data_IF_143942537166
#
_entry.id   IF_143942537166
#
_cell.length_a   1.000
_cell.length_b   1.000
_cell.length_c   1.000
_cell.angle_alpha   90.00
_cell.angle_beta   90.00
_cell.angle_gamma   90.00
#
_symmetry.space_group_name_H-M   'P 1'
#
loop_
_entity.id
_entity.type
_entity.pdbx_description
1 polymer ?
#
# COMPACT_ATOMS: atom_id res chain seq x y z
N UNK A 1 12.80 5.59 -1.16
CA UNK A 1 12.96 4.77 -1.59
C UNK A 1 11.42 3.80 -2.23
N UNK A 2 10.16 4.81 -1.96
CA UNK A 2 9.30 4.58 -2.75
C UNK A 2 9.31 5.48 -3.59
N UNK A 3 9.68 6.36 -4.27
CA UNK A 3 9.89 7.31 -5.39
C UNK A 3 10.22 6.13 -6.84
N UNK A 4 10.34 5.21 -6.43
CA UNK A 4 11.11 3.86 -7.91
C UNK A 4 9.94 2.70 -8.22
N UNK A 5 8.95 3.07 -7.60
CA UNK A 5 7.69 2.18 -8.36
C UNK A 5 6.98 2.34 -9.06
N UNK A 6 6.56 3.88 -8.76
CA UNK A 6 5.27 4.00 -9.55
C UNK A 6 4.02 3.90 -9.44
N UNK A 7 4.31 3.34 -8.62
CA UNK A 7 2.70 2.83 -7.72
C UNK A 7 2.07 4.24 -6.73
N UNK A 8 0.60 4.26 -7.48
CA UNK A 8 0.37 5.69 -6.86
C UNK A 8 -0.82 5.26 -5.62
N UNK A 9 -0.17 5.86 -5.11
CA UNK A 9 -0.21 5.54 -3.57
C UNK A 9 -2.10 5.79 -3.06
N UNK A 10 -2.56 6.28 -3.91
CA UNK A 10 -3.92 7.45 -3.46
C UNK A 10 -4.85 5.77 -3.81
N UNK A 11 -4.05 4.96 -4.67
CA UNK A 11 -4.86 3.86 -5.43
C UNK A 11 -4.15 2.85 -4.75
N UNK A 12 -3.58 2.57 -4.30
CA UNK A 12 -2.99 1.65 -3.17
C UNK A 12 -3.49 1.26 -2.03
N UNK A 13 -3.86 2.91 -1.20
CA UNK A 13 -5.20 3.10 -0.01
C UNK A 13 -6.13 2.90 -0.11
N UNK A 14 -6.69 3.31 -1.61
CA UNK A 14 -8.62 3.17 -1.99
C UNK A 14 -8.89 1.53 -2.12
N UNK A 15 -7.09 0.49 -2.45
CA UNK A 15 -7.52 -0.63 -2.74
C UNK A 15 -7.47 -1.10 -1.17
N UNK A 16 -7.03 -1.12 -0.48
CA UNK A 16 -6.68 -1.27 1.20
C UNK A 16 -8.14 -0.84 1.55
N UNK A 17 -8.76 -0.29 1.59
CA UNK A 17 -9.76 0.87 2.29
C UNK A 17 -11.49 -0.20 1.52
N UNK A 18 -10.93 -0.66 0.16
CA UNK A 18 -11.91 -1.64 -0.80
C UNK A 18 -11.67 -3.38 0.05
N UNK A 19 -10.54 -3.43 0.77
CA UNK A 19 -10.59 -4.41 1.38
C UNK A 19 -10.03 -5.48 -0.36
N UNK A 20 -8.96 -4.81 -0.65
CA UNK A 20 -9.19 -5.41 -2.26
C UNK A 20 -7.89 -6.48 -1.84
N UNK A 21 -8.05 -7.81 -2.61
CA UNK A 21 -7.02 -8.59 -2.48
C UNK A 21 -5.61 -8.02 -3.29
N UNK A 22 -4.72 -8.97 -2.54
CA UNK A 22 -3.33 -8.55 -2.47
C UNK A 22 -2.90 -8.90 -4.09
N UNK A 23 -3.46 -9.85 -4.94
CA UNK A 23 -3.15 -10.36 -6.16
C UNK A 23 -3.73 -9.40 -7.07
N UNK A 24 -5.10 -9.14 -7.25
CA UNK A 24 -5.60 -8.04 -7.62
C UNK A 24 -4.75 -7.08 -7.86
N UNK A 25 -4.48 -6.05 -6.97
CA UNK A 25 -3.65 -4.82 -6.72
C UNK A 25 -2.58 -4.81 -7.25
N UNK A 26 -1.74 -6.28 -7.33
CA UNK A 26 -0.58 -6.61 -7.69
C UNK A 26 -0.32 -6.53 -8.93
N UNK A 27 -1.69 -6.88 -10.02
CA UNK A 27 -2.62 -6.88 -11.36
C UNK A 27 -2.12 -5.50 -11.67
N UNK A 28 -3.09 -4.57 -10.96
CA UNK A 28 -3.55 -3.73 -11.68
C UNK A 28 -2.10 -2.18 -11.42
N UNK A 29 -1.37 -2.66 -10.58
CA UNK A 29 -0.59 -2.10 -10.42
C UNK A 29 1.07 -2.33 -11.12
N UNK A 30 0.86 -3.69 -11.56
CA UNK A 30 2.46 -4.06 -12.62
C UNK A 30 3.03 -4.83 -11.38
N UNK A 31 2.73 -5.22 -10.15
CA UNK A 31 4.02 -5.35 -9.31
C UNK A 31 3.88 -6.56 -8.84
N UNK A 32 4.52 -7.31 -8.19
CA UNK A 32 4.19 -8.60 -7.18
C UNK A 32 3.59 -8.34 -6.39
N UNK A 33 2.76 -9.44 -6.27
CA UNK A 33 1.84 -9.48 -4.90
C UNK A 33 2.65 -9.87 -3.48
N UNK A 34 3.92 -9.89 -3.52
CA UNK A 34 5.18 -9.97 -2.68
C UNK A 34 5.11 -8.78 -2.33
N UNK A 35 5.28 -7.60 -3.09
CA UNK A 35 5.08 -6.35 -3.25
C UNK A 35 4.48 -5.85 -2.08
N UNK A 36 3.11 -5.41 -2.46
CA UNK A 36 1.42 -5.55 -1.78
C UNK A 36 1.50 -5.75 -0.65
N UNK A 37 1.82 -7.00 -0.17
CA UNK A 37 2.06 -7.25 0.84
C UNK A 37 3.27 -6.68 1.86
N UNK A 38 4.29 -6.65 1.27
CA UNK A 38 5.25 -5.68 2.01
C UNK A 38 5.10 -3.99 2.26
N UNK A 39 4.26 -3.60 1.51
CA UNK A 39 3.85 -2.33 1.49
C UNK A 39 2.61 -1.91 2.68
N UNK A 40 1.72 -3.04 2.44
CA UNK A 40 0.34 -3.14 3.26
C UNK A 40 1.00 -3.35 4.65
N UNK A 41 2.44 -4.18 4.85
CA UNK A 41 2.85 -4.50 6.62
C UNK A 41 3.51 -3.04 6.88
N UNK A 42 4.50 -2.01 5.88
CA UNK A 42 4.64 -1.19 6.23
C UNK A 42 3.85 -0.23 6.56
N UNK A 43 2.66 -0.18 5.63
CA UNK A 43 1.85 1.17 6.20
C UNK A 43 0.72 1.07 7.17
N UNK A 44 0.53 -0.52 7.54
CA UNK A 44 0.08 -0.84 9.19
C UNK A 44 1.05 -0.34 10.33
N UNK A 45 2.31 -0.36 10.12
CA UNK A 45 3.71 -0.58 11.28
C UNK A 45 3.83 0.77 10.91
N UNK A 46 4.04 1.47 9.74
CA UNK A 46 4.54 2.94 9.81
C UNK A 46 3.07 4.16 9.99
N UNK A 47 2.61 4.13 8.77
CA UNK A 47 1.52 4.26 8.50
C UNK A 47 0.49 4.89 9.66
N UNK A 48 -0.09 3.85 9.82
CA UNK A 48 -0.76 4.56 11.45
C UNK A 48 -0.38 4.81 12.66
N UNK A 49 0.81 4.86 12.60
CA UNK A 49 1.74 5.73 13.96
C UNK A 49 1.96 7.29 13.61
N UNK A 50 2.09 7.55 12.08
CA UNK A 50 1.85 8.49 11.55
C UNK A 50 0.78 9.19 11.31
N UNK A 51 -0.50 8.64 11.32
CA UNK A 51 -1.43 9.27 11.12
C UNK A 51 -2.22 9.55 12.79
N UNK A 52 -2.00 8.48 13.37
CA UNK A 52 -2.69 8.84 15.10
C UNK A 52 -1.68 9.80 15.57
N UNK A 53 -0.51 9.98 15.31
CA UNK A 53 0.37 11.05 15.81
C UNK A 53 0.35 12.64 15.47
N UNK A 54 -0.87 13.29 14.62
CA UNK A 54 -0.86 13.96 14.84
C UNK A 54 -1.74 14.89 15.46
N UNK A 55 -1.44 15.77 16.66
CA UNK A 55 -1.78 16.32 17.98
C UNK A 55 -3.01 17.31 17.04
#
# INVERSE_FOLDING_TARGET
MTNEVGIDFDNFIDGIAKDRSDTEMAEEFGVTPKTIGHLKNHFWRYGINDIQGQD
#
